data_IF_386818330271
#
_entry.id   IF_386818330271
#
_cell.length_a   1.000
_cell.length_b   1.000
_cell.length_c   1.000
_cell.angle_alpha   90.00
_cell.angle_beta   90.00
_cell.angle_gamma   90.00
#
_symmetry.space_group_name_H-M   'P 1'
#
loop_
_entity.id
_entity.type
_entity.pdbx_description
1 polymer ?
#
# COMPACT_ATOMS: atom_id res chain seq x y z
N UNK A 1 31.36 -10.91 27.91
CA UNK A 1 30.33 -11.74 27.17
C UNK A 1 29.80 -12.64 28.23
N UNK A 2 28.44 -12.57 27.96
CA UNK A 2 27.54 -13.92 29.15
C UNK A 2 26.83 -15.10 28.37
N UNK A 3 27.59 -16.07 29.02
CA UNK A 3 26.68 -17.46 28.62
C UNK A 3 25.66 -17.30 28.60
N UNK A 4 24.81 -18.07 27.53
CA UNK A 4 23.54 -17.66 27.33
C UNK A 4 22.79 -19.25 27.22
N UNK A 5 21.55 -19.60 27.87
CA UNK A 5 21.14 -20.57 28.29
C UNK A 5 20.15 -20.77 27.10
N UNK A 6 20.13 -21.41 26.23
CA UNK A 6 19.21 -21.84 25.05
C UNK A 6 18.38 -23.03 25.28
N UNK A 7 16.91 -22.88 25.22
CA UNK A 7 15.96 -23.69 25.93
C UNK A 7 15.20 -23.97 24.75
N UNK A 8 14.67 -25.26 24.12
CA UNK A 8 13.53 -25.39 23.17
C UNK A 8 13.23 -26.80 23.21
N UNK A 9 11.70 -26.92 22.83
CA UNK A 9 10.88 -27.71 22.34
C UNK A 9 10.81 -28.27 21.14
N UNK A 10 11.14 -29.14 20.56
CA UNK A 10 10.40 -30.29 19.19
C UNK A 10 9.82 -30.75 19.50
N UNK A 11 8.61 -30.88 18.93
CA UNK A 11 7.24 -31.34 18.71
C UNK A 11 7.04 -31.75 16.91
N UNK A 12 6.65 -32.71 16.47
CA UNK A 12 5.74 -32.96 15.41
C UNK A 12 4.35 -32.47 14.69
N UNK A 13 4.01 -32.44 13.89
CA UNK A 13 2.88 -31.88 13.84
C UNK A 13 1.30 -32.60 14.67
N UNK A 14 1.55 -33.50 15.02
CA UNK A 14 0.70 -33.80 15.77
C UNK A 14 0.95 -34.08 17.66
N UNK A 15 2.09 -32.90 17.57
CA UNK A 15 2.58 -32.43 19.04
C UNK A 15 2.86 -33.76 19.56
N UNK A 16 3.52 -34.96 18.88
CA UNK A 16 4.55 -36.26 19.45
C UNK A 16 6.04 -35.33 19.64
N UNK A 17 6.56 -35.41 20.61
CA UNK A 17 8.15 -35.01 20.87
C UNK A 17 8.55 -35.97 19.67
N UNK A 18 10.00 -35.25 19.42
CA UNK A 18 11.23 -36.04 18.41
C UNK A 18 12.15 -36.32 19.11
N UNK A 19 12.90 -36.90 18.43
CA UNK A 19 14.48 -37.04 19.09
C UNK A 19 15.38 -36.68 18.63
N UNK A 20 16.25 -36.13 18.49
CA UNK A 20 17.39 -35.84 17.79
C UNK A 20 18.36 -35.10 18.20
N UNK A 21 18.96 -34.40 17.07
CA UNK A 21 20.59 -33.60 17.70
C UNK A 21 20.48 -32.02 16.68
N UNK A 22 20.47 -31.03 17.68
CA UNK A 22 20.96 -29.48 17.06
C UNK A 22 22.49 -29.63 17.02
N UNK A 23 23.00 -29.92 15.84
CA UNK A 23 24.44 -29.32 15.62
C UNK A 23 24.32 -27.00 15.35
N UNK A 24 25.58 -26.96 15.71
CA UNK A 24 25.58 -25.09 16.26
C UNK A 24 27.19 -25.39 15.71
N UNK A 25 27.78 -23.87 14.59
CA UNK A 25 28.87 -24.01 14.22
C UNK A 25 28.84 -22.43 14.30
N UNK A 26 30.05 -21.53 14.61
CA UNK A 26 30.37 -20.52 14.36
C UNK A 26 30.77 -20.57 13.03
N UNK A 27 29.93 -19.18 12.53
CA UNK A 27 30.59 -18.92 11.53
C UNK A 27 31.71 -17.99 11.18
N UNK A 28 32.14 -17.26 11.98
CA UNK A 28 34.00 -16.72 12.86
C UNK A 28 34.42 -17.09 14.03
N UNK A 29 35.40 -17.41 14.32
CA UNK A 29 35.86 -17.05 15.63
C UNK A 29 35.49 -16.22 16.73
N UNK A 30 34.94 -16.63 17.60
CA UNK A 30 34.44 -15.76 18.34
C UNK A 30 35.45 -15.91 19.53
N UNK A 31 35.80 -14.29 20.26
CA UNK A 31 36.73 -14.44 21.47
C UNK A 31 35.97 -14.34 22.52
N UNK A 32 35.66 -15.12 23.37
CA UNK A 32 35.12 -15.17 24.69
C UNK A 32 36.17 -13.89 25.84
N UNK A 33 35.16 -13.62 26.90
CA UNK A 33 35.64 -12.29 27.87
C UNK A 33 37.24 -13.37 28.79
N UNK A 34 36.98 -14.65 28.52
CA UNK A 34 38.43 -14.91 29.47
C UNK A 34 39.85 -15.14 28.19
N UNK A 35 39.41 -14.19 27.43
CA UNK A 35 40.17 -14.39 26.23
C UNK A 35 40.05 -15.81 25.26
N UNK A 36 39.87 -16.55 26.18
CA UNK A 36 39.82 -17.78 24.94
C UNK A 36 39.24 -17.54 23.77
N UNK A 37 39.24 -18.67 22.63
CA UNK A 37 39.03 -18.42 21.21
C UNK A 37 38.06 -19.75 21.03
N UNK A 38 36.76 -19.13 20.75
CA UNK A 38 36.15 -20.66 20.02
C UNK A 38 35.86 -20.27 18.27
N UNK A 39 36.45 -21.73 18.03
CA UNK A 39 36.75 -22.19 16.54
C UNK A 39 35.45 -22.24 16.44
N UNK A 40 35.31 -22.19 15.36
CA UNK A 40 34.27 -22.37 13.66
C UNK A 40 34.00 -24.22 13.57
N UNK A 41 33.75 -24.77 14.80
CA UNK A 41 33.70 -26.47 15.24
C UNK A 41 32.65 -26.52 15.43
N UNK A 42 32.02 -27.56 14.66
CA UNK A 42 30.60 -28.37 14.87
C UNK A 42 30.55 -28.54 16.59
N UNK A 43 29.77 -28.13 17.09
CA UNK A 43 29.07 -29.01 18.01
C UNK A 43 27.66 -29.34 18.41
N UNK A 44 27.62 -30.47 18.56
CA UNK A 44 26.58 -31.08 18.57
C UNK A 44 25.91 -31.70 19.83
N UNK A 45 24.79 -31.57 20.27
CA UNK A 45 23.70 -31.13 21.28
C UNK A 45 22.72 -32.25 21.03
N UNK A 46 22.41 -33.35 21.96
CA UNK A 46 21.52 -34.20 21.85
C UNK A 46 20.34 -34.07 22.19
N UNK A 47 18.77 -34.12 21.80
CA UNK A 47 17.54 -33.89 22.58
C UNK A 47 17.03 -35.30 22.73
N UNK A 48 16.15 -35.47 23.45
CA UNK A 48 15.15 -36.54 24.09
C UNK A 48 14.26 -36.19 23.96
N UNK A 49 12.99 -36.67 24.39
CA UNK A 49 11.85 -36.47 24.65
C UNK A 49 11.44 -34.65 23.85
N UNK A 50 11.63 -33.82 22.92
CA UNK A 50 11.95 -33.20 22.12
C UNK A 50 12.20 -32.04 22.58
N UNK A 51 12.64 -32.27 23.65
CA UNK A 51 13.05 -30.88 25.16
C UNK A 51 14.94 -31.31 24.89
N UNK A 52 15.29 -29.79 24.75
CA UNK A 52 16.78 -29.60 24.75
C UNK A 52 17.08 -28.03 25.68
N UNK A 53 18.48 -28.24 26.47
CA UNK A 53 18.71 -27.16 26.87
C UNK A 53 20.39 -27.21 26.67
N UNK A 54 20.90 -25.92 26.36
CA UNK A 54 22.53 -26.16 26.19
C UNK A 54 22.48 -24.50 26.45
N UNK A 55 24.04 -24.70 26.26
CA UNK A 55 24.65 -23.27 26.60
C UNK A 55 25.86 -22.99 25.60
N UNK A 56 25.54 -21.48 25.44
CA UNK A 56 26.28 -21.02 24.36
C UNK A 56 27.19 -19.54 24.73
N UNK A 57 28.18 -19.21 24.50
CA UNK A 57 28.84 -17.79 24.26
C UNK A 57 28.10 -16.66 23.75
N UNK A 58 27.52 -15.93 24.07
CA UNK A 58 26.76 -14.54 23.74
C UNK A 58 27.72 -14.03 22.66
N UNK A 59 26.94 -14.02 21.53
CA UNK A 59 27.47 -13.48 20.04
C UNK A 59 27.42 -11.80 20.02
N UNK A 60 26.53 -10.89 20.24
CA UNK A 60 25.72 -9.99 19.75
C UNK A 60 26.83 -9.23 20.13
N UNK A 61 27.64 -8.87 20.41
CA UNK A 61 28.78 -8.06 21.31
C UNK A 61 30.16 -7.74 20.02
N UNK A 62 30.49 -8.86 19.29
CA UNK A 62 31.09 -9.23 18.05
C UNK A 62 30.02 -9.24 16.69
N UNK A 63 28.90 -9.05 17.35
CA UNK A 63 28.40 -9.54 15.69
C UNK A 63 28.72 -10.58 14.60
N UNK A 64 28.85 -11.92 15.36
CA UNK A 64 28.94 -12.65 15.18
C UNK A 64 28.06 -13.93 14.62
N UNK A 65 27.66 -14.65 13.98
CA UNK A 65 26.37 -15.56 13.43
C UNK A 65 26.95 -17.14 14.13
N UNK A 66 25.88 -17.74 14.94
CA UNK A 66 25.95 -18.82 15.11
C UNK A 66 25.24 -19.49 13.75
N UNK A 67 25.68 -20.93 13.18
CA UNK A 67 25.01 -21.60 12.27
C UNK A 67 24.24 -22.79 12.73
N UNK A 68 22.79 -22.74 12.88
CA UNK A 68 22.05 -23.61 13.73
C UNK A 68 21.44 -24.96 12.56
N UNK A 69 21.61 -26.08 12.97
CA UNK A 69 21.29 -27.13 11.98
C UNK A 69 20.66 -28.00 13.16
N UNK A 70 19.26 -28.96 12.58
CA UNK A 70 18.22 -29.77 13.43
C UNK A 70 18.17 -30.65 12.49
N UNK A 71 18.24 -32.25 12.95
CA UNK A 71 18.11 -33.56 13.08
C UNK A 71 17.67 -34.32 13.60
N UNK A 72 16.49 -34.91 13.03
CA UNK A 72 15.57 -36.03 13.94
C UNK A 72 16.26 -37.38 14.00
N UNK A 73 17.45 -37.22 13.83
CA UNK A 73 18.87 -38.59 14.11
C UNK A 73 19.69 -38.70 15.33
N UNK A 74 19.90 -39.46 16.27
CA UNK A 74 20.42 -39.18 17.34
C UNK A 74 22.37 -40.04 16.50
N UNK A 75 22.11 -40.89 15.85
CA UNK A 75 23.41 -41.54 15.18
C UNK A 75 24.02 -40.84 14.65
N UNK A 76 25.52 -41.08 14.66
CA UNK A 76 26.38 -41.00 13.60
C UNK A 76 26.53 -40.50 12.25
N UNK A 77 26.20 -39.11 11.55
CA UNK A 77 25.73 -38.79 10.54
C UNK A 77 26.98 -39.58 9.70
N UNK A 78 26.52 -40.56 9.04
CA UNK A 78 27.05 -41.01 8.38
C UNK A 78 26.40 -40.73 6.41
N UNK A 79 27.40 -39.64 5.63
CA UNK A 79 27.18 -39.18 5.01
C UNK A 79 25.61 -39.41 3.74
N UNK A 80 24.69 -38.71 3.01
CA UNK A 80 24.12 -37.38 3.82
C UNK A 80 22.89 -37.46 4.67
N UNK A 81 22.96 -36.71 5.45
CA UNK A 81 21.80 -36.31 6.08
C UNK A 81 21.01 -35.07 5.78
N UNK A 82 20.18 -35.10 5.60
CA UNK A 82 19.51 -33.20 5.31
C UNK A 82 19.07 -33.13 6.77
N UNK A 83 19.73 -31.69 6.99
CA UNK A 83 19.08 -31.30 8.68
C UNK A 83 17.34 -31.01 7.76
N UNK A 84 16.71 -30.80 8.90
CA UNK A 84 15.10 -30.67 8.85
C UNK A 84 14.62 -28.98 9.26
N UNK A 85 15.80 -28.82 9.28
CA UNK A 85 15.33 -26.69 10.04
C UNK A 85 17.10 -26.71 10.28
N UNK A 86 17.20 -25.26 9.56
CA UNK A 86 18.85 -24.83 9.47
C UNK A 86 18.29 -23.61 9.44
N UNK A 87 19.53 -22.30 10.08
CA UNK A 87 19.01 -20.82 10.18
C UNK A 87 20.40 -20.32 10.61
N UNK A 88 20.77 -18.89 10.41
CA UNK A 88 21.68 -17.97 11.31
C UNK A 88 21.16 -17.18 12.16
N UNK A 89 22.04 -17.46 13.17
CA UNK A 89 21.45 -16.34 14.15
C UNK A 89 22.56 -16.11 14.89
N UNK A 90 22.38 -14.48 15.85
CA UNK A 90 23.16 -13.86 16.62
C UNK A 90 22.38 -14.46 17.74
N UNK A 91 23.56 -14.62 19.03
CA UNK A 91 23.40 -15.34 20.33
C UNK A 91 23.18 -14.05 21.01
N UNK A 92 21.98 -13.26 21.74
CA UNK A 92 21.72 -12.01 22.46
C UNK A 92 22.61 -11.98 24.00
N UNK A 93 23.00 -10.82 24.34
CA UNK A 93 23.48 -11.02 25.41
C UNK A 93 22.61 -11.19 26.84
N UNK A 94 21.95 -12.18 27.32
CA UNK A 94 20.72 -12.61 27.99
C UNK A 94 21.21 -14.09 28.96
N UNK A 95 20.66 -14.11 30.35
CA UNK A 95 21.02 -15.13 30.51
C UNK A 95 20.45 -16.44 30.07
N UNK A 96 18.64 -16.21 29.50
CA UNK A 96 18.21 -17.72 28.59
C UNK A 96 17.77 -17.10 27.86
N UNK A 97 17.00 -17.82 26.38
CA UNK A 97 16.42 -17.45 25.26
C UNK A 97 16.02 -18.55 24.42
N UNK A 98 14.84 -18.25 24.76
CA UNK A 98 14.18 -19.64 23.84
C UNK A 98 14.91 -19.68 22.33
N UNK A 99 14.60 -21.24 21.54
CA UNK A 99 15.27 -21.21 20.60
C UNK A 99 14.59 -20.80 19.47
N UNK A 100 13.13 -20.30 19.71
CA UNK A 100 12.06 -20.01 18.58
C UNK A 100 12.73 -18.13 18.39
N UNK A 101 13.08 -17.77 19.38
CA UNK A 101 13.37 -16.12 19.92
C UNK A 101 14.25 -15.76 18.62
N UNK A 102 15.50 -17.28 18.69
CA UNK A 102 16.52 -16.97 17.47
C UNK A 102 16.04 -16.99 15.93
N UNK A 103 15.16 -17.82 15.92
CA UNK A 103 14.95 -18.44 14.77
C UNK A 103 14.49 -16.89 13.96
N UNK A 104 15.07 -16.43 12.47
CA UNK A 104 14.57 -14.88 11.83
C UNK A 104 13.54 -15.76 11.44
N UNK A 105 12.75 -14.39 11.42
CA UNK A 105 11.26 -14.29 11.68
C UNK A 105 11.42 -13.99 9.74
N UNK A 106 10.82 -15.00 8.91
CA UNK A 106 11.05 -15.12 7.84
C UNK A 106 10.15 -14.02 6.94
N UNK A 107 9.99 -13.00 8.03
CA UNK A 107 9.15 -11.58 7.61
C UNK A 107 10.35 -10.80 7.15
N UNK A 108 10.75 -10.88 5.77
CA UNK A 108 11.75 -9.52 5.17
C UNK A 108 10.95 -8.56 5.66
N UNK A 109 11.75 -7.40 6.82
CA UNK A 109 10.88 -6.70 7.16
C UNK A 109 11.86 -5.60 5.96
N UNK A 110 10.93 -4.99 5.38
CA UNK A 110 11.11 -3.70 4.15
C UNK A 110 12.09 -2.64 4.63
N UNK A 111 12.42 -2.71 6.12
CA UNK A 111 13.16 -1.63 7.14
C UNK A 111 14.42 -1.50 6.59
N UNK A 112 15.00 -0.80 5.64
CA UNK A 112 16.36 -0.68 5.73
C UNK A 112 17.32 -0.04 6.84
N UNK A 113 18.15 -1.18 7.21
CA UNK A 113 18.76 -0.48 7.86
C UNK A 113 19.06 0.81 8.40
N UNK A 114 19.21 1.05 9.76
CA UNK A 114 19.13 2.56 10.08
C UNK A 114 20.44 3.46 9.75
N UNK A 115 21.23 3.30 9.33
CA UNK A 115 22.11 3.73 8.73
C UNK A 115 22.46 3.79 7.42
N UNK A 116 21.86 2.58 6.57
CA UNK A 116 21.29 2.96 4.86
C UNK A 116 20.25 4.00 5.17
N UNK A 117 19.20 4.05 6.06
CA UNK A 117 18.12 4.28 5.73
C UNK A 117 18.45 6.17 6.34
N UNK A 118 19.35 7.31 6.91
CA UNK A 118 19.97 7.75 7.03
C UNK A 118 20.85 8.37 6.04
N UNK A 119 21.54 7.33 5.60
CA UNK A 119 22.29 7.88 4.23
C UNK A 119 21.79 7.89 3.08
N UNK A 120 20.63 7.31 2.39
CA UNK A 120 19.21 6.96 2.12
C UNK A 120 18.63 8.94 2.14
N UNK A 121 18.49 9.10 3.19
CA UNK A 121 17.58 10.64 3.62
C UNK A 121 18.60 11.00 3.06
N UNK A 122 19.96 11.38 3.50
CA UNK A 122 21.01 12.53 3.52
C UNK A 122 21.11 12.87 1.77
N UNK A 123 21.40 11.61 1.26
CA UNK A 123 21.35 11.94 -0.38
C UNK A 123 19.82 11.94 -1.15
N UNK A 124 19.02 11.70 -0.49
CA UNK A 124 17.20 11.94 -1.43
C UNK A 124 16.85 13.39 -0.95
N UNK A 125 17.54 13.51 0.04
CA UNK A 125 16.96 15.11 0.64
C UNK A 125 17.93 16.50 0.97
N UNK A 126 19.31 16.74 0.79
CA UNK A 126 20.15 17.08 0.77
C UNK A 126 20.56 17.66 -0.87
N UNK A 127 20.04 19.00 -0.98
CA UNK A 127 19.64 19.98 -2.15
C UNK A 127 21.42 19.29 -2.93
N UNK A 128 22.55 19.59 -2.25
CA UNK A 128 23.50 19.75 -2.66
C UNK A 128 23.83 17.67 -3.35
N UNK A 129 23.94 16.88 -2.62
CA UNK A 129 23.67 15.46 -3.43
C UNK A 129 22.90 15.30 -4.32
N UNK A 130 21.35 15.94 -4.24
CA UNK A 130 20.41 15.62 -5.22
C UNK A 130 20.80 16.29 -6.67
N UNK A 131 21.51 17.58 -6.39
CA UNK A 131 21.93 18.05 -7.91
C UNK A 131 23.26 17.55 -8.59
N UNK A 132 23.98 16.38 -7.18
CA UNK A 132 25.09 15.95 -8.22
C UNK A 132 24.69 14.24 -8.89
N UNK A 133 23.31 14.18 -8.30
CA UNK A 133 22.57 12.83 -8.97
C UNK A 133 21.68 13.30 -9.98
N UNK A 134 21.02 13.69 -9.79
CA UNK A 134 19.87 14.28 -11.05
C UNK A 134 19.07 13.42 -10.69
N UNK A 135 18.43 12.58 -9.34
CA UNK A 135 17.34 11.73 -9.09
C UNK A 135 16.33 12.89 -8.94
N UNK A 136 15.22 11.93 -9.98
CA UNK A 136 13.94 12.36 -10.23
C UNK A 136 13.48 13.47 -8.64
N UNK A 137 13.45 14.74 -8.42
CA UNK A 137 13.05 14.89 -7.48
C UNK A 137 11.58 15.59 -7.25
N UNK A 138 10.15 15.46 -6.56
CA UNK A 138 9.64 15.89 -6.09
C UNK A 138 9.25 17.22 -5.71
N UNK A 139 8.41 18.18 -6.79
CA UNK A 139 8.62 19.46 -6.26
C UNK A 139 6.67 19.98 -5.98
N UNK A 140 5.90 19.10 -6.42
CA UNK A 140 4.79 18.97 -6.10
C UNK A 140 3.76 19.39 -7.50
N UNK A 141 2.51 19.92 -6.95
CA UNK A 141 1.75 20.79 -7.23
C UNK A 141 2.84 22.18 -9.22
N UNK A 142 2.47 22.19 -9.85
CA UNK A 142 3.21 22.67 -11.11
C UNK A 142 2.41 24.68 -10.68
N UNK A 143 3.22 25.51 -10.45
CA UNK A 143 2.81 26.97 -10.48
C UNK A 143 4.35 27.85 -11.22
N UNK A 144 3.27 28.46 -12.37
CA UNK A 144 4.26 29.52 -13.57
C UNK A 144 4.98 30.30 -12.48
N UNK A 145 5.20 30.82 -11.05
CA UNK A 145 5.85 31.68 -10.67
C UNK A 145 7.23 30.82 -10.01
N UNK A 146 7.09 29.64 -10.03
CA UNK A 146 8.37 28.74 -9.28
C UNK A 146 9.48 28.17 -10.04
N UNK A 147 10.84 28.58 -9.98
CA UNK A 147 11.62 28.14 -10.85
C UNK A 147 12.05 26.88 -10.73
N UNK A 148 11.79 25.82 -11.60
CA UNK A 148 12.07 24.57 -11.75
C UNK A 148 13.45 24.12 -12.43
N UNK A 149 14.08 23.48 -11.92
CA UNK A 149 15.77 22.51 -12.59
C UNK A 149 15.26 20.86 -12.91
N UNK A 150 15.97 20.85 -13.89
CA UNK A 150 16.56 19.43 -14.32
C UNK A 150 16.12 17.95 -13.20
N UNK A 151 15.28 17.42 -13.55
CA UNK A 151 15.21 16.73 -12.56
C UNK A 151 13.42 16.50 -11.60
N UNK A 152 13.10 17.94 -11.84
CA UNK A 152 12.02 18.41 -11.03
C UNK A 152 10.78 17.15 -11.31
N UNK A 153 10.07 17.16 -10.50
CA UNK A 153 8.52 16.38 -10.77
C UNK A 153 7.55 17.12 -10.36
N UNK A 154 6.53 17.55 -11.12
CA UNK A 154 5.74 18.53 -10.81
C UNK A 154 3.99 17.35 -11.49
N UNK A 155 3.00 17.49 -10.51
CA UNK A 155 2.00 17.09 -11.19
C UNK A 155 1.06 18.50 -11.63
N UNK A 156 0.36 18.59 -12.82
CA UNK A 156 -0.44 19.67 -13.81
C UNK A 156 -1.35 18.66 -14.52
N UNK A 157 -2.51 19.50 -13.71
CA UNK A 157 -4.08 18.97 -14.73
C UNK A 157 -4.03 17.45 -14.26
N UNK A 158 -3.95 16.73 -12.82
CA UNK A 158 -3.93 15.48 -12.82
C UNK A 158 -3.08 14.60 -13.42
N UNK A 159 -1.73 14.89 -14.14
CA UNK A 159 -0.74 14.38 -14.97
C UNK A 159 0.38 14.90 -14.37
N UNK A 160 1.26 13.78 -14.61
CA UNK A 160 2.78 14.13 -13.30
C UNK A 160 3.95 14.21 -14.66
N UNK A 161 4.98 15.17 -14.43
CA UNK A 161 6.29 15.43 -15.44
C UNK A 161 6.93 15.60 -14.79
N UNK A 162 8.11 15.19 -15.72
CA UNK A 162 9.84 15.51 -15.56
C UNK A 162 10.37 16.78 -16.16
N UNK A 163 11.10 17.61 -15.15
CA UNK A 163 11.75 19.11 -16.20
C UNK A 163 12.84 18.17 -16.67
N UNK A 164 12.98 18.34 -17.81
CA UNK A 164 14.45 18.04 -18.53
C UNK A 164 15.09 19.36 -19.68
N UNK A 165 14.51 20.43 -19.12
CA UNK A 165 15.46 21.14 -19.77
C UNK A 165 16.78 21.48 -18.52
N UNK A 166 17.83 21.59 -19.11
CA UNK A 166 19.20 21.95 -18.25
C UNK A 166 19.39 22.95 -17.40
N UNK A 167 18.68 23.69 -18.35
CA UNK A 167 18.00 25.65 -17.85
C UNK A 167 17.22 26.40 -16.92
N UNK A 168 16.34 24.91 -16.69
CA UNK A 168 15.44 24.90 -15.53
C UNK A 168 14.23 25.36 -16.90
N UNK A 169 12.96 25.47 -15.99
CA UNK A 169 11.74 26.03 -16.62
C UNK A 169 10.74 26.71 -15.41
N UNK A 170 10.75 27.96 -16.25
CA UNK A 170 9.88 28.84 -15.80
C UNK A 170 8.82 29.54 -15.74
N UNK A 171 7.56 29.43 -16.00
CA UNK A 171 6.73 29.80 -16.46
C UNK A 171 6.09 29.04 -17.90
N UNK A 172 6.90 28.38 -18.09
CA UNK A 172 6.34 27.46 -19.31
C UNK A 172 5.70 25.67 -18.60
N UNK A 173 4.31 26.11 -19.39
CA UNK A 173 3.28 25.20 -18.64
C UNK A 173 3.58 23.38 -19.16
N UNK A 174 3.39 22.50 -18.34
CA UNK A 174 3.62 21.11 -18.60
C UNK A 174 2.69 20.69 -19.45
N UNK A 175 2.65 19.76 -20.71
CA UNK A 175 1.80 19.62 -21.94
C UNK A 175 1.91 17.52 -21.62
N UNK A 176 1.01 17.38 -21.95
CA UNK A 176 0.63 15.81 -22.43
C UNK A 176 1.52 15.48 -23.76
N UNK A 177 2.07 16.07 -24.42
CA UNK A 177 3.15 16.13 -25.74
C UNK A 177 4.57 16.68 -25.37
N UNK A 178 5.48 15.64 -25.27
CA UNK A 178 6.37 16.16 -24.90
C UNK A 178 6.86 17.51 -25.95
N UNK A 179 7.23 18.31 -24.87
CA UNK A 179 7.99 19.85 -25.11
C UNK A 179 9.74 19.71 -24.99
N UNK A 180 10.51 20.85 -24.91
CA UNK A 180 11.52 20.76 -24.44
C UNK A 180 11.86 21.50 -23.10
N UNK A 181 10.79 21.09 -22.29
CA UNK A 181 10.91 21.63 -20.68
C UNK A 181 10.62 20.16 -19.56
N UNK A 182 9.11 19.70 -20.58
CA UNK A 182 8.57 18.61 -19.53
C UNK A 182 8.85 17.94 -20.77
N UNK A 183 8.68 16.29 -19.61
CA UNK A 183 8.45 14.87 -20.42
C UNK A 183 7.27 14.46 -19.26
N UNK A 184 6.53 14.11 -20.18
CA UNK A 184 5.43 12.98 -19.35
C UNK A 184 5.71 11.57 -18.98
N UNK A 185 5.15 11.94 -17.29
CA UNK A 185 5.70 10.74 -16.62
C UNK A 185 4.34 9.85 -16.82
N UNK A 186 3.40 10.43 -16.30
CA UNK A 186 2.45 9.66 -16.17
C UNK A 186 0.82 10.50 -16.35
N UNK A 187 0.47 10.05 -17.21
CA UNK A 187 -0.85 10.96 -18.29
C UNK A 187 -2.38 10.62 -17.63
N UNK A 188 -2.94 11.69 -16.94
CA UNK A 188 -4.69 11.15 -16.96
C UNK A 188 -5.00 10.04 -17.84
N UNK A 189 -6.50 9.34 -17.91
CA UNK A 189 -6.82 8.87 -18.31
C UNK A 189 -7.57 9.96 -19.42
N UNK A 190 -8.02 9.89 -20.51
CA UNK A 190 -9.43 10.09 -21.25
C UNK A 190 -9.99 10.64 -20.43
N UNK A 191 -11.18 11.82 -20.43
CA UNK A 191 -12.28 11.88 -19.87
C UNK A 191 -13.30 11.10 -20.86
N UNK A 192 -13.83 10.30 -20.04
CA UNK A 192 -14.94 8.93 -20.47
C UNK A 192 -15.62 9.80 -21.27
N UNK A 193 -16.28 9.17 -22.35
CA UNK A 193 -17.10 9.74 -23.16
C UNK A 193 -18.71 10.25 -23.02
N UNK A 194 -19.04 10.26 -21.84
CA UNK A 194 -19.93 10.49 -21.16
C UNK A 194 -20.60 12.25 -21.51
N UNK A 195 -21.99 12.18 -22.35
CA UNK A 195 -22.38 13.26 -22.20
C UNK A 195 -22.66 14.13 -21.10
N UNK A 196 -22.15 15.61 -21.41
CA UNK A 196 -22.30 16.28 -20.10
C UNK A 196 -23.64 16.35 -20.00
N UNK A 197 -23.48 17.05 -18.70
CA UNK A 197 -25.54 17.53 -18.35
C UNK A 197 -25.84 18.42 -18.88
N UNK A 198 -27.08 18.22 -19.38
CA UNK A 198 -28.28 19.00 -19.89
C UNK A 198 -29.41 19.53 -19.08
N UNK A 199 -29.13 20.85 -18.99
CA UNK A 199 -30.01 21.59 -17.74
C UNK A 199 -31.76 21.82 -18.29
N UNK A 200 -31.65 21.60 -19.74
CA UNK A 200 -33.17 21.58 -20.13
C UNK A 200 -33.95 21.19 -19.55
N UNK A 201 -35.14 21.84 -18.85
CA UNK A 201 -36.21 21.27 -18.47
C UNK A 201 -36.68 19.73 -19.20
N UNK A 202 -37.60 18.93 -18.00
CA UNK A 202 -38.34 17.65 -19.03
C UNK A 202 -39.17 17.79 -19.70
N UNK A 203 -39.49 17.75 -21.20
CA UNK A 203 -40.09 17.60 -22.13
C UNK A 203 -40.34 16.38 -22.80
N UNK A 204 -41.50 15.66 -22.79
CA UNK A 204 -41.29 14.46 -23.62
C UNK A 204 -41.03 14.37 -24.83
N UNK A 205 -41.17 15.52 -25.84
CA UNK A 205 -41.00 15.53 -27.40
C UNK A 205 -39.39 16.18 -27.61
N UNK A 206 -38.64 16.99 -26.25
CA UNK A 206 -37.64 16.86 -26.48
C UNK A 206 -36.33 15.67 -25.99
N UNK A 207 -36.79 14.97 -25.32
CA UNK A 207 -36.33 13.79 -24.62
C UNK A 207 -36.61 12.84 -25.21
N UNK A 208 -37.20 12.57 -25.94
CA UNK A 208 -37.10 11.50 -26.84
C UNK A 208 -35.76 11.16 -27.61
N UNK A 209 -34.57 10.12 -27.11
CA UNK A 209 -33.70 9.82 -27.74
C UNK A 209 -32.18 10.36 -27.46
N UNK A 210 -32.58 11.05 -26.68
CA UNK A 210 -31.48 11.63 -25.53
C UNK A 210 -30.61 11.15 -25.14
N UNK A 211 -29.20 11.32 -25.25
CA UNK A 211 -28.04 10.77 -24.63
C UNK A 211 -27.77 10.88 -23.74
N UNK A 212 -27.84 12.83 -23.03
CA UNK A 212 -27.47 12.75 -22.15
C UNK A 212 -27.83 12.50 -20.80
N UNK A 213 -27.04 13.10 -19.83
CA UNK A 213 -27.02 12.56 -18.25
C UNK A 213 -28.24 13.87 -17.95
N UNK A 214 -28.93 13.77 -17.31
CA UNK A 214 -29.70 14.38 -16.23
C UNK A 214 -29.58 14.77 -15.12
N UNK A 215 -29.42 16.10 -15.78
CA UNK A 215 -28.46 17.21 -14.05
C UNK A 215 -29.63 17.24 -13.25
N UNK A 216 -29.48 17.20 -11.98
CA UNK A 216 -30.05 17.32 -10.40
C UNK A 216 -31.24 18.26 -10.98
N UNK A 217 -31.18 19.52 -11.21
CA UNK A 217 -32.02 20.61 -11.34
C UNK A 217 -33.02 20.13 -11.91
N UNK A 218 -33.05 19.74 -13.75
CA UNK A 218 -33.82 19.23 -14.10
C UNK A 218 -34.89 17.74 -13.80
N UNK A 219 -34.29 17.08 -12.47
CA UNK A 219 -35.24 15.57 -12.10
C UNK A 219 -36.35 16.84 -11.09
N UNK A 220 -35.62 17.68 -10.34
CA UNK A 220 -36.00 18.67 -9.05
C UNK A 220 -37.45 19.04 -10.10
N UNK A 221 -37.21 19.89 -10.83
CA UNK A 221 -38.07 21.12 -12.02
C UNK A 221 -39.58 19.93 -12.07
N UNK A 222 -38.92 18.84 -12.35
CA UNK A 222 -40.21 18.34 -13.06
C UNK A 222 -41.00 17.49 -11.99
N UNK A 223 -40.14 17.34 -11.22
CA UNK A 223 -41.04 16.87 -9.96
C UNK A 223 -41.88 17.81 -8.92
N UNK A 224 -40.96 18.86 -8.97
CA UNK A 224 -42.19 19.83 -8.44
C UNK A 224 -43.48 20.37 -9.56
N UNK A 225 -43.42 20.21 -11.21
CA UNK A 225 -44.03 20.69 -11.69
C UNK A 225 -45.29 19.84 -11.77
N UNK A 226 -45.05 18.33 -11.47
CA UNK A 226 -46.06 17.06 -11.60
C UNK A 226 -46.59 17.28 -10.34
N UNK A 227 -45.66 17.66 -9.37
CA UNK A 227 -47.01 18.05 -7.40
C UNK A 227 -47.09 18.75 -7.70
N UNK A 228 -47.33 20.16 -7.92
CA UNK A 228 -48.00 21.15 -8.21
C UNK A 228 -49.65 21.19 -9.51
N UNK A 229 -50.61 21.31 -8.58
CA UNK A 229 -51.76 21.41 -8.81
C UNK A 229 -52.43 22.51 -9.85
N UNK A 230 -51.58 22.72 -10.67
CA UNK A 230 -52.26 23.86 -12.04
C UNK A 230 -53.74 24.15 -11.50
N UNK A 231 -53.61 25.43 -10.65
CA UNK A 231 -54.71 25.83 -10.27
C UNK A 231 -54.91 26.72 -11.75
N UNK A 232 -56.53 25.98 -12.14
CA UNK A 232 -56.93 26.68 -13.40
C UNK A 232 -57.99 27.37 -12.96
N UNK A 233 -57.32 28.39 -13.22
CA UNK A 233 -58.19 29.47 -13.68
C UNK A 233 -58.97 29.50 -14.42
N UNK A 234 -60.86 29.76 -13.87
CA UNK A 234 -61.81 29.40 -14.67
C UNK A 234 -62.31 30.66 -15.83
N UNK A 235 -61.36 31.91 -15.68
CA UNK A 235 -61.73 32.49 -16.50
C UNK A 235 -61.14 32.39 -18.36
N UNK A 236 -60.38 31.61 -18.73
CA UNK A 236 -60.23 31.05 -19.73
C UNK A 236 -61.14 29.78 -19.86
N UNK A 237 -62.80 29.51 -20.49
CA UNK A 237 -63.75 29.59 -20.86
C UNK A 237 -62.96 27.55 -21.48
N UNK A 238 -62.82 26.56 -20.24
CA UNK A 238 -62.87 25.34 -20.70
C UNK A 238 -64.07 24.66 -20.92
N UNK A 239 -63.85 23.40 -21.35
CA UNK A 239 -64.61 22.75 -22.48
C UNK A 239 -64.40 21.28 -21.25
N UNK A 240 -65.43 20.58 -20.47
CA UNK A 240 -65.29 19.92 -19.63
C UNK A 240 -64.88 18.86 -20.38
N UNK A 241 -65.36 18.62 -21.90
CA UNK A 241 -65.59 17.25 -22.72
C UNK A 241 -64.03 17.44 -23.27
N UNK A 242 -63.17 17.98 -22.91
CA UNK A 242 -61.27 18.02 -23.18
C UNK A 242 -61.12 17.81 -22.21
N UNK A 243 -61.36 17.60 -20.75
CA UNK A 243 -60.25 17.30 -19.82
C UNK A 243 -60.01 15.41 -19.84
N UNK A 244 -58.89 15.31 -19.35
CA UNK A 244 -58.41 14.05 -19.50
C UNK A 244 -59.06 13.51 -18.27
N UNK A 245 -59.21 12.46 -18.54
CA UNK A 245 -60.36 11.03 -17.36
C UNK A 245 -59.84 11.06 -16.63
N UNK A 246 -58.37 11.50 -15.79
CA UNK A 246 -57.84 10.94 -14.61
C UNK A 246 -57.60 12.26 -14.09
N UNK A 247 -58.47 13.61 -13.93
CA UNK A 247 -58.43 15.03 -13.54
C UNK A 247 -59.56 15.12 -12.14
N UNK A 248 -59.90 14.70 -11.21
CA UNK A 248 -60.94 14.63 -10.81
C UNK A 248 -61.34 16.28 -9.69
N UNK A 249 -62.11 16.51 -10.60
CA UNK A 249 -62.71 17.87 -10.29
C UNK A 249 -63.91 17.84 -9.04
N UNK A 250 -63.42 19.02 -8.32
CA UNK A 250 -64.01 19.23 -7.09
C UNK A 250 -65.31 19.18 -6.75
N UNK A 251 -66.52 18.35 -6.00
CA UNK A 251 -68.02 18.47 -6.45
C UNK A 251 -68.50 19.64 -6.45
N UNK A 252 -68.26 20.49 -5.56
CA UNK A 252 -68.39 22.94 -5.63
C UNK A 252 -68.84 22.96 -7.11
N UNK A 253 -68.50 22.30 -8.10
CA UNK A 253 -68.47 23.06 -9.29
C UNK A 253 -69.02 22.03 -10.48
N UNK A 254 -69.77 21.02 -10.08
CA UNK A 254 -71.01 20.49 -10.63
C UNK A 254 -72.54 21.40 -10.33
N UNK A 255 -73.14 21.55 -11.38
CA UNK A 255 -74.16 22.63 -11.29
C UNK A 255 -74.64 21.76 -12.53
N UNK A 256 -76.33 21.21 -11.42
CA UNK A 256 -76.71 20.07 -11.91
C UNK A 256 -77.65 20.69 -13.55
N UNK A 257 -77.58 20.55 -14.81
CA UNK A 257 -77.91 21.37 -15.88
C UNK A 257 -79.53 20.06 -16.03
N UNK A 258 -80.40 21.05 -15.88
CA UNK A 258 -81.89 20.69 -15.55
C UNK A 258 -82.65 21.17 -16.49
N UNK A 259 -82.86 20.30 -17.78
CA UNK A 259 -83.39 21.23 -19.33
C UNK A 259 -83.09 20.09 -20.39
#
# INVERSE_FOLDING_TARGET
MVECLITGKFDDSGSFPIDGKVVVTLDAPLIATDMTVHLPIPQEYPFTNGEFSFTLESSDTQQITYFFEVYNQLDDLSYPVEAIYSFHSVVPVLTEVNFRDLIPSQISTDQLPSNIRRLLQLIAFDPNYNNLLRWGRPAGFYSPSTPYVYGDIVTYDGSSYLCINENGALGDNPSIVENEYWQPLGIRGEPGTGTGGNDTPFSFAAWTSQTDAPTRNTLSNALIDRNDPRVVDLSDGIDLDTLPDDKLVPAKYLTKMSG
#
